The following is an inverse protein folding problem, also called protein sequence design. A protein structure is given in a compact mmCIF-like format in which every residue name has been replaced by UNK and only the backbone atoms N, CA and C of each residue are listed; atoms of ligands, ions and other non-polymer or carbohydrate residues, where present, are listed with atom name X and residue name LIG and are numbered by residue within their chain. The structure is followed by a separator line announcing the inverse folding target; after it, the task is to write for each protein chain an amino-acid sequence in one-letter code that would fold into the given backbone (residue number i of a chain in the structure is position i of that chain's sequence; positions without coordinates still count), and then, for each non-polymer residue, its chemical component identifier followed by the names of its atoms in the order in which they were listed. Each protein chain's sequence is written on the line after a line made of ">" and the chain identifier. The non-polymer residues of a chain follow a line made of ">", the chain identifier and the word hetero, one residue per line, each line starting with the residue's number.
data_IF_465740381473
#
_entry.id   IF_465740381473
#
_cell.length_a   1.000
_cell.length_b   1.000
_cell.length_c   1.000
_cell.angle_alpha   90.00
_cell.angle_beta   90.00
_cell.angle_gamma   90.00
#
_symmetry.space_group_name_H-M   'P 1'
#
loop_
_entity.id
_entity.type
_entity.pdbx_description
1 polymer ?
#
# COMPACT_ATOMS: atom_id res chain seq x y z
N UNK A 1 -7.21 15.35 -6.42
CA UNK A 1 -6.94 15.79 -5.42
C UNK A 1 -5.16 15.52 -4.81
N UNK A 2 -4.68 16.29 -3.86
CA UNK A 2 -3.95 16.23 -3.26
C UNK A 2 -3.69 15.69 -1.58
N UNK A 3 -2.88 14.47 -2.04
CA UNK A 3 -2.38 13.46 -1.09
C UNK A 3 -0.78 13.40 -0.48
N UNK A 4 -0.89 13.84 0.76
CA UNK A 4 0.27 13.84 1.48
C UNK A 4 0.75 12.81 2.59
N UNK A 5 2.06 12.31 2.53
CA UNK A 5 2.45 11.38 3.41
C UNK A 5 4.31 11.33 3.61
N UNK A 6 4.48 10.36 4.55
CA UNK A 6 6.15 10.99 5.29
C UNK A 6 6.77 10.41 3.87
N UNK A 7 8.40 11.23 3.72
CA UNK A 7 9.04 10.35 2.56
C UNK A 7 9.83 9.18 3.12
N UNK A 8 10.29 8.65 1.98
CA UNK A 8 10.72 7.07 2.57
C UNK A 8 10.05 6.02 2.66
N UNK A 9 9.28 5.70 1.13
CA UNK A 9 8.24 4.56 1.25
C UNK A 9 8.72 3.67 0.98
N UNK A 10 8.34 3.02 2.07
CA UNK A 10 7.99 1.15 2.45
C UNK A 10 6.93 0.64 1.73
N UNK A 11 6.82 -0.52 2.18
CA UNK A 11 5.59 -1.24 1.46
C UNK A 11 4.12 -1.00 1.92
N UNK A 12 3.46 -0.74 2.87
CA UNK A 12 2.37 -0.68 2.76
C UNK A 12 1.75 1.24 2.27
N UNK A 13 3.23 1.81 2.56
CA UNK A 13 3.11 3.42 2.17
C UNK A 13 3.16 3.32 0.44
N UNK A 14 3.57 2.86 -0.18
CA UNK A 14 3.92 2.26 -1.68
C UNK A 14 1.84 1.75 -1.77
N UNK A 15 1.94 0.70 -1.34
CA UNK A 15 0.68 -0.08 -1.74
C UNK A 15 -0.50 1.13 -1.21
N UNK A 16 -0.62 1.67 -0.62
CA UNK A 16 -1.68 3.15 -0.15
C UNK A 16 -1.90 3.81 -1.06
N UNK A 17 -0.45 4.04 -1.62
CA UNK A 17 -0.73 5.17 -2.81
C UNK A 17 -0.87 4.57 -4.26
N UNK A 18 -0.30 3.28 -4.45
CA UNK A 18 -1.27 2.82 -5.53
C UNK A 18 -2.65 2.72 -5.69
N UNK A 19 -3.73 2.10 -4.06
CA UNK A 19 -4.67 1.64 -3.80
C UNK A 19 -5.46 3.25 -4.22
N UNK A 20 -4.92 4.38 -3.85
CA UNK A 20 -5.53 5.43 -4.52
C UNK A 20 -5.61 5.79 -5.74
N UNK A 21 -4.83 5.46 -6.08
CA UNK A 21 -4.72 6.09 -7.81
C UNK A 21 -5.90 4.82 -8.49
N UNK A 22 -5.66 3.65 -8.53
CA UNK A 22 -6.64 2.69 -8.82
C UNK A 22 -7.88 2.48 -8.51
N UNK A 23 -8.19 2.93 -7.40
CA UNK A 23 -9.47 2.87 -6.87
C UNK A 23 -10.28 4.30 -6.04
N UNK A 24 -9.59 5.09 -5.75
CA UNK A 24 -10.03 6.28 -4.97
C UNK A 24 -9.97 7.61 -5.49
N UNK A 25 -9.09 7.99 -6.69
CA UNK A 25 -8.61 9.06 -6.71
C UNK A 25 -7.85 8.80 -7.64
N UNK A 26 -8.02 8.91 -9.53
CA UNK A 26 -7.23 8.46 -10.51
C UNK A 26 -6.51 9.43 -10.90
N UNK A 27 -6.91 10.87 -10.26
CA UNK A 27 -6.17 11.97 -10.53
C UNK A 27 -5.01 12.44 -9.57
N UNK A 28 -4.92 11.71 -8.59
CA UNK A 28 -4.26 11.96 -7.55
C UNK A 28 -2.46 12.59 -7.56
N UNK A 29 -2.40 13.48 -7.14
CA UNK A 29 -1.25 13.81 -6.73
C UNK A 29 -0.34 13.71 -5.69
N UNK A 30 1.10 13.18 -5.27
CA UNK A 30 1.28 13.24 -3.90
C UNK A 30 2.45 14.16 -3.54
N UNK A 31 2.54 14.34 -2.36
CA UNK A 31 3.25 15.47 -1.71
C UNK A 31 4.18 14.27 -0.88
N UNK A 32 5.83 14.21 -0.16
CA UNK A 32 6.46 13.36 0.27
C UNK A 32 7.14 14.60 1.82
N UNK A 33 6.61 14.45 2.75
CA UNK A 33 6.86 15.28 3.60
C UNK A 33 8.39 14.99 4.60
N UNK A 34 8.99 15.49 5.19
CA UNK A 34 10.42 15.17 6.07
C UNK A 34 9.44 15.15 7.38
N UNK A 35 8.02 15.93 7.72
CA UNK A 35 8.18 16.26 8.75
C UNK A 35 6.63 15.94 9.47
N UNK A 36 5.71 15.89 10.30
CA UNK A 36 4.43 15.79 10.73
C UNK A 36 3.68 16.85 9.89
N UNK A 37 3.99 17.77 9.17
CA UNK A 37 3.09 19.58 8.96
C UNK A 37 2.24 18.70 7.70
N UNK A 38 1.28 18.96 7.88
CA UNK A 38 0.10 18.67 6.75
C UNK A 38 -0.74 19.82 6.64
N UNK A 39 -0.23 20.02 5.18
CA UNK A 39 -1.43 21.31 4.04
C UNK A 39 -2.44 21.25 4.56
N UNK A 40 -3.25 22.11 4.52
CA UNK A 40 -4.79 22.14 4.91
C UNK A 40 -5.73 21.80 4.03
N UNK A 41 -5.11 21.50 2.59
CA UNK A 41 -6.01 21.03 1.30
C UNK A 41 -5.51 20.02 1.14
N UNK A 42 -4.43 19.43 1.52
CA UNK A 42 -4.26 17.67 1.52
C UNK A 42 -4.98 16.78 2.27
N UNK A 43 -5.24 15.53 2.00
CA UNK A 43 -5.52 14.72 2.62
C UNK A 43 -4.42 13.68 2.67
N UNK A 44 -3.99 13.37 4.13
CA UNK A 44 -2.58 12.65 4.42
C UNK A 44 -2.69 11.10 5.13
N UNK A 45 -2.18 10.44 4.84
CA UNK A 45 -2.20 9.24 4.73
C UNK A 45 -0.64 7.94 5.02
N UNK A 46 -1.38 7.27 6.17
CA UNK A 46 -0.14 6.14 6.66
C UNK A 46 0.82 7.19 7.21
N UNK A 47 0.82 7.97 8.02
CA UNK A 47 1.42 8.67 9.14
C UNK A 47 0.86 9.04 10.43
N UNK A 48 1.55 9.18 11.25
CA UNK A 48 1.47 8.92 13.04
C UNK A 48 0.25 10.13 12.98
N UNK A 49 -0.74 9.09 13.52
CA UNK A 49 -2.02 10.07 14.58
C UNK A 49 -3.07 10.34 13.06
N UNK A 50 -2.44 10.01 12.40
CA UNK A 50 -4.18 10.64 11.30
C UNK A 50 -5.41 9.44 10.94
N UNK A 51 -6.13 9.45 10.05
CA UNK A 51 -7.28 9.01 10.24
C UNK A 51 -6.85 7.61 9.36
N UNK A 52 -6.69 8.22 8.10
CA UNK A 52 -6.03 7.08 7.19
C UNK A 52 -4.55 6.27 7.35
N UNK A 53 -3.88 5.76 8.81
CA UNK A 53 -2.93 5.36 9.06
C UNK A 53 -3.12 3.94 9.72
N UNK A 54 -2.24 3.03 10.32
CA UNK A 54 -2.03 2.41 11.58
C UNK A 54 -3.27 2.28 12.44
N UNK A 55 -4.46 1.71 12.22
CA UNK A 55 -4.97 1.50 13.48
C UNK A 55 -5.46 0.10 13.98
N UNK A 56 -5.21 0.28 15.83
CA UNK A 56 -5.31 -1.44 16.03
C UNK A 56 -3.73 -2.13 15.73
N UNK A 57 -4.60 -3.58 15.38
CA UNK A 57 -3.80 -4.26 14.45
C UNK A 57 -3.93 -4.46 12.87
N UNK A 58 -4.44 -3.06 12.68
CA UNK A 58 -4.56 -2.80 11.00
C UNK A 58 -3.31 -2.13 10.81
N UNK A 59 -2.60 -2.44 9.32
CA UNK A 59 -1.77 -1.51 8.81
C UNK A 59 -2.56 -0.64 7.85
N UNK A 60 -2.19 0.26 7.39
CA UNK A 60 -2.71 1.73 6.74
C UNK A 60 -3.45 1.06 5.57
N UNK A 61 -2.95 -0.21 4.96
CA UNK A 61 -3.91 -0.57 3.56
C UNK A 61 -5.33 -0.84 3.91
N UNK A 62 -5.01 -1.80 5.32
CA UNK A 62 -6.31 -2.25 5.17
C UNK A 62 -7.36 -1.35 6.34
N UNK A 63 -6.75 -0.15 6.86
CA UNK A 63 -7.55 0.76 6.99
C UNK A 63 -7.90 1.91 6.15
N UNK A 64 -7.63 2.01 5.03
CA UNK A 64 -8.15 2.56 4.00
C UNK A 64 -9.02 1.52 3.10
N UNK A 65 -8.60 0.31 3.17
CA UNK A 65 -9.92 -0.64 2.40
C UNK A 65 -11.06 -0.02 3.03
N UNK A 66 -11.44 -0.68 4.73
CA UNK A 66 -12.05 -0.03 5.36
C UNK A 66 -13.26 1.04 5.33
N UNK A 67 -12.11 2.53 5.60
CA UNK A 67 -12.45 3.81 5.07
C UNK A 67 -13.23 4.12 4.20
N UNK A 68 -12.73 3.46 2.97
CA UNK A 68 -13.65 3.94 1.72
C UNK A 68 -14.32 2.76 1.05
N UNK A 69 -15.08 1.50 2.17
CA UNK A 69 -15.64 0.83 1.43
C UNK A 69 -15.42 0.05 0.63
N UNK A 70 -14.10 -0.57 0.53
CA UNK A 70 -14.04 -1.48 -1.19
C UNK A 70 -14.13 -2.71 -0.41
N UNK A 71 -14.82 -3.34 -0.96
CA UNK A 71 -15.16 -4.86 -0.62
C UNK A 71 -14.94 -5.82 -1.81
N UNK A 72 -13.83 -5.18 -2.67
CA UNK A 72 -13.28 -6.45 -3.68
C UNK A 72 -12.89 -7.70 -3.05
N UNK A 73 -12.81 -8.67 -3.30
CA UNK A 73 -11.87 -9.58 -1.89
C UNK A 73 -10.63 -9.69 -2.79
N UNK A 74 -9.91 -9.65 -4.07
CA UNK A 74 -8.23 -9.16 -4.17
C UNK A 74 -8.02 -8.57 -3.47
N UNK A 75 -8.40 -7.35 -3.36
CA UNK A 75 -7.91 -5.96 -2.73
C UNK A 75 -7.64 -6.39 -1.03
N UNK A 76 -8.84 -7.41 -0.40
CA UNK A 76 -8.27 -8.32 0.78
C UNK A 76 -7.34 -9.14 0.73
N UNK A 77 -7.32 -9.79 0.06
CA UNK A 77 -6.35 -10.60 -0.11
C UNK A 77 -4.88 -10.20 0.34
N UNK A 78 -4.71 -9.40 -1.02
CA UNK A 78 -4.13 -8.30 -1.46
C UNK A 78 -2.89 -7.48 0.40
N UNK A 79 -4.52 -7.08 0.98
CA UNK A 79 -4.32 -6.54 2.46
C UNK A 79 -3.35 -7.62 3.06
N UNK A 80 -3.57 -8.81 3.74
CA UNK A 80 -3.25 -9.85 4.19
C UNK A 80 -1.53 -9.66 3.59
N UNK A 81 -1.32 -10.14 1.86
CA UNK A 81 0.37 -10.11 1.85
C UNK A 81 0.80 -8.54 2.37
N UNK A 82 0.21 -7.51 2.53
CA UNK A 82 1.23 -6.17 2.41
C UNK A 82 1.11 -5.94 3.94
N UNK A 83 -0.14 -6.35 5.20
CA UNK A 83 -0.07 -6.54 6.29
C UNK A 83 1.12 -7.48 6.91
N UNK A 84 1.70 -8.40 6.18
CA UNK A 84 2.70 -9.31 6.82
C UNK A 84 4.22 -8.65 6.29
N UNK A 85 3.95 -7.95 5.02
CA UNK A 85 5.05 -7.49 4.59
C UNK A 85 5.61 -6.26 5.53
N UNK A 86 5.09 -5.47 6.01
CA UNK A 86 5.00 -4.06 6.89
C UNK A 86 5.00 -4.93 8.41
N UNK A 87 4.12 -5.39 8.79
CA UNK A 87 4.40 -5.70 10.02
C UNK A 87 5.20 -6.85 10.85
N UNK A 88 5.05 -8.00 10.30
CA UNK A 88 5.71 -9.11 10.15
C UNK A 88 5.25 -9.95 11.54
N UNK A 89 3.88 -9.83 11.79
CA UNK A 89 3.42 -10.12 13.65
C UNK A 89 3.06 -11.78 13.31
N UNK A 90 3.39 -12.59 11.59
CA UNK A 90 2.78 -13.88 11.85
C UNK A 90 1.07 -14.19 11.84
N UNK A 91 -0.02 -12.79 11.25
CA UNK A 91 -1.17 -12.71 11.89
C UNK A 91 -1.96 -13.45 10.01
N UNK A 92 -1.33 -13.88 9.16
CA UNK A 92 -1.21 -14.19 7.92
C UNK A 92 -0.06 -15.14 7.28
N UNK A 93 -0.80 -16.19 6.76
CA UNK A 93 -0.05 -17.04 5.88
C UNK A 93 0.42 -15.90 4.91
N UNK A 94 1.87 -15.18 4.54
CA UNK A 94 1.77 -14.98 2.82
C UNK A 94 3.35 -15.04 2.61
N UNK A 95 3.34 -16.14 1.43
CA UNK A 95 4.61 -16.15 0.89
C UNK A 95 5.44 -15.03 0.32
N UNK A 96 4.73 -14.35 -0.52
CA UNK A 96 5.19 -13.31 -0.87
C UNK A 96 5.78 -11.96 -0.09
N UNK A 97 5.48 -11.93 1.30
CA UNK A 97 5.46 -11.04 1.83
C UNK A 97 7.11 -10.65 2.28
N UNK A 98 7.73 -11.31 2.73
CA UNK A 98 9.05 -11.35 2.93
C UNK A 98 9.91 -10.67 1.43
N UNK A 99 9.20 -11.22 0.55
CA UNK A 99 9.91 -10.97 -1.31
C UNK A 99 9.29 -9.40 -1.15
N UNK A 100 8.39 -9.24 -1.22
CA UNK A 100 7.94 -8.13 -1.64
C UNK A 100 8.44 -6.79 -0.36
N UNK A 101 9.07 -6.96 0.95
CA UNK A 101 9.17 -5.96 1.78
C UNK A 101 10.72 -6.05 1.36
N UNK A 102 11.44 -6.92 1.35
CA UNK A 102 12.91 -6.39 0.38
C UNK A 102 13.07 -5.79 -0.41
N UNK A 103 12.32 -6.11 -1.59
CA UNK A 103 12.07 -5.26 -2.72
C UNK A 103 11.62 -3.87 -2.74
N UNK A 104 10.78 -3.63 -2.37
CA UNK A 104 10.22 -2.21 -1.08
C UNK A 104 11.28 -1.23 -0.53
N UNK A 105 11.77 -2.21 0.25
CA UNK A 105 13.27 -1.27 1.28
C UNK A 105 14.59 -1.18 0.18
N UNK A 106 14.48 -2.30 -0.86
CA UNK A 106 15.99 -1.71 -1.45
C UNK A 106 15.13 -0.55 -2.70
N UNK A 107 14.24 -0.52 -3.39
CA UNK A 107 13.48 0.73 -3.85
C UNK A 107 13.90 2.07 -3.18
N UNK A 108 13.31 1.77 -2.10
CA UNK A 108 13.60 3.06 -1.06
C UNK A 108 15.04 3.67 -1.18
N UNK A 109 16.47 2.57 -0.82
CA UNK A 109 17.15 2.87 -1.06
C UNK A 109 17.76 3.38 -1.96
N UNK A 110 17.20 3.00 -3.34
CA UNK A 110 17.86 3.65 -4.76
C UNK A 110 17.36 4.94 -5.57
N UNK A 111 15.73 5.04 -5.19
CA UNK A 111 14.81 5.89 -6.10
C UNK A 111 14.43 6.71 -4.88
N UNK A 112 14.29 7.96 -5.54
CA UNK A 112 13.64 9.03 -4.60
C UNK A 112 11.74 8.47 -4.85
N UNK A 113 11.01 9.16 -3.57
CA UNK A 113 9.53 8.71 -3.54
C UNK A 113 8.72 8.96 -4.83
N UNK A 114 8.74 9.79 -5.59
CA UNK A 114 8.30 10.19 -6.64
C UNK A 114 8.35 8.88 -7.82
N UNK A 115 9.66 8.62 -8.45
CA UNK A 115 10.01 7.26 -8.80
C UNK A 115 9.43 5.69 -8.33
N UNK A 116 9.37 6.00 -6.93
CA UNK A 116 9.65 4.65 -6.49
C UNK A 116 8.03 4.24 -6.67
N UNK A 117 6.97 5.45 -6.36
CA UNK A 117 5.70 4.76 -6.70
C UNK A 117 5.26 4.75 -7.99
N UNK A 118 6.05 5.39 -9.10
CA UNK A 118 6.26 4.56 -10.59
C UNK A 118 6.23 3.34 -10.60
N UNK A 119 7.14 2.64 -10.27
CA UNK A 119 7.27 1.52 -10.10
C UNK A 119 6.74 0.63 -9.24
N UNK A 120 6.69 1.39 -7.83
CA UNK A 120 5.68 -0.25 -7.54
C UNK A 120 3.97 -0.03 -8.03
N UNK A 121 3.51 0.92 -8.63
CA UNK A 121 2.46 0.67 -9.06
C UNK A 121 2.46 -0.39 -10.03
N UNK A 122 3.62 -0.93 -11.18
CA UNK A 122 3.48 -1.77 -11.56
C UNK A 122 3.37 -2.91 -11.18
N UNK A 123 4.27 -3.16 -9.78
CA UNK A 123 4.44 -4.19 -8.57
C UNK A 123 3.16 -4.99 -8.51
N UNK A 124 2.39 -4.13 -7.43
CA UNK A 124 0.76 -4.01 -7.61
C UNK A 124 -0.15 -4.37 -8.14
N UNK A 125 -0.10 -3.87 -9.14
CA UNK A 125 -1.03 -4.35 -10.51
C UNK A 125 -0.09 -5.92 -10.96
N UNK A 126 0.65 -6.41 -10.91
CA UNK A 126 1.54 -7.94 -11.09
C UNK A 126 0.56 -8.65 -10.41
N UNK A 127 0.79 -7.73 -8.49
CA UNK A 127 0.63 -8.83 -7.58
C UNK A 127 -0.97 -8.85 -7.71
N UNK A 128 -1.76 -7.84 -8.00
CA UNK A 128 -3.59 -7.66 -7.86
C UNK A 128 -3.79 -8.73 -9.03
N UNK A 129 -3.14 -9.06 -10.24
CA UNK A 129 -3.75 -9.88 -10.86
C UNK A 129 -3.47 -11.12 -10.90
N UNK A 130 -2.53 -11.33 -10.34
CA UNK A 130 -1.48 -13.16 -9.45
C UNK A 130 -2.65 -13.41 -9.18
N UNK A 131 -3.14 -12.52 -7.74
CA UNK A 131 -3.84 -13.15 -6.77
C UNK A 131 -5.24 -13.10 -7.22
N UNK A 132 -5.72 -12.39 -7.97
CA UNK A 132 -6.82 -12.02 -8.55
C UNK A 132 -6.94 -13.83 -9.61
N UNK A 133 -5.94 -14.53 -10.61
CA UNK A 133 -6.41 -15.46 -11.09
C UNK A 133 -6.10 -16.65 -10.27
N UNK A 134 -5.04 -16.35 -8.68
CA UNK A 134 -5.29 -17.70 -7.53
C UNK A 134 -6.29 -18.10 -7.15
N UNK A 135 -7.58 -16.98 -6.54
CA UNK A 135 -8.54 -16.64 -6.39
C UNK A 135 -9.83 -17.21 -7.48
N UNK A 136 -9.20 -17.31 -8.21
CA UNK A 136 -10.57 -17.70 -9.39
C UNK A 136 -10.03 -19.00 -9.56
N UNK A 137 -8.92 -19.58 -9.82
CA UNK A 137 -8.04 -21.00 -10.19
C UNK A 137 -8.48 -22.19 -8.95
N UNK A 138 -8.81 -21.31 -7.61
CA UNK A 138 -8.85 -22.00 -6.12
C UNK A 138 -6.82 -22.56 -5.87
N UNK A 139 -6.54 -22.23 -6.48
CA UNK A 139 -4.76 -22.49 -6.86
C UNK A 139 -3.56 -21.33 -7.46
N UNK A 140 -2.40 -21.87 -6.93
CA UNK A 140 -1.73 -20.71 -7.68
C UNK A 140 -1.70 -20.92 -9.07
N UNK A 141 -1.31 -19.44 -10.04
CA UNK A 141 -1.12 -19.58 -11.65
C UNK A 141 0.09 -20.24 -11.94
N UNK A 142 0.09 -20.83 -12.86
CA UNK A 142 1.08 -21.55 -13.07
C UNK A 142 1.78 -20.51 -14.46
#
# INVERSE_FOLDING_TARGET
>A
MRWVTRAGCHVDRAACAWLIVRYIDAEATFEFVDDDEIPEDATAFDMVGVALSHHGDNCSFETMLGAYTLDDPVLWDLARIVHEADLADDRYEAAEAAGLDAVCRGLTMTLPDHELIGVTHHVFDGLYEYRRRALLLGRDPS
#
